data_IF_420021603206
#
_entry.id   IF_420021603206
#
_cell.length_a   1.000
_cell.length_b   1.000
_cell.length_c   1.000
_cell.angle_alpha   90.00
_cell.angle_beta   90.00
_cell.angle_gamma   90.00
#
_symmetry.space_group_name_H-M   'P 1'
#
loop_
_entity.id
_entity.type
_entity.pdbx_description
1 polymer ?
#
# COMPACT_ATOMS: atom_id res chain seq x y z
N UNK A 1 1.23 -26.46 -2.00
CA UNK A 1 0.80 -25.97 -2.61
C UNK A 1 0.01 -24.79 -1.74
N UNK A 2 -0.64 -24.79 -0.05
CA UNK A 2 -1.41 -23.75 -0.08
C UNK A 2 -0.76 -22.33 0.37
N UNK A 3 0.88 -22.90 1.08
CA UNK A 3 1.92 -21.51 0.90
C UNK A 3 2.02 -20.41 -0.04
N UNK A 4 2.30 -21.50 -1.55
CA UNK A 4 2.71 -21.07 -2.59
C UNK A 4 1.65 -20.02 -3.16
N UNK A 5 0.63 -20.61 -2.80
CA UNK A 5 -0.83 -20.16 -3.64
C UNK A 5 -0.93 -18.35 -2.37
N UNK A 6 -0.97 -18.43 -1.24
CA UNK A 6 -1.03 -17.05 -0.51
C UNK A 6 -0.02 -16.45 -1.19
N UNK A 7 1.15 -16.81 -1.10
CA UNK A 7 2.46 -15.67 -1.34
C UNK A 7 2.26 -15.11 -3.21
N UNK A 8 1.49 -15.76 -3.98
CA UNK A 8 1.17 -15.05 -4.86
C UNK A 8 0.04 -14.08 -5.04
N UNK A 9 -0.63 -13.82 -4.07
CA UNK A 9 -1.66 -13.17 -3.83
C UNK A 9 -1.15 -11.70 -3.17
N UNK A 10 -0.05 -12.20 -2.10
CA UNK A 10 0.37 -10.80 -1.48
C UNK A 10 1.13 -9.91 -3.30
N UNK A 11 2.10 -10.82 -4.17
CA UNK A 11 2.50 -10.50 -5.48
C UNK A 11 1.49 -9.64 -6.17
N UNK A 12 0.37 -9.98 -6.80
CA UNK A 12 -0.83 -9.71 -8.01
C UNK A 12 -1.79 -8.54 -7.07
N UNK A 13 -1.32 -8.35 -5.80
CA UNK A 13 -1.91 -7.02 -4.72
C UNK A 13 -1.03 -5.75 -5.12
N UNK A 14 0.54 -6.29 -5.72
CA UNK A 14 1.25 -4.67 -5.85
C UNK A 14 1.28 -4.44 -7.05
N UNK A 15 1.12 -5.92 -8.13
CA UNK A 15 1.08 -5.74 -9.56
C UNK A 15 -0.11 -4.97 -10.48
N UNK A 16 -0.86 -4.82 -9.69
CA UNK A 16 -2.38 -3.99 -11.02
C UNK A 16 -3.70 -4.06 -9.74
N UNK A 17 -4.27 -3.00 -10.17
CA UNK A 17 -5.79 -2.95 -9.84
C UNK A 17 -6.27 -4.52 -11.10
N UNK A 18 -6.69 -5.24 -10.41
CA UNK A 18 -6.67 -6.76 -10.83
C UNK A 18 -7.83 -6.38 -12.01
N UNK A 19 -8.89 -5.25 -12.72
CA UNK A 19 -9.46 -4.78 -13.57
C UNK A 19 -8.55 -5.07 -14.69
N UNK A 20 -7.73 -4.23 -14.79
CA UNK A 20 -6.25 -3.54 -16.03
C UNK A 20 -5.85 -5.17 -16.86
N UNK A 21 -5.62 -5.94 -16.12
CA UNK A 21 -5.35 -7.78 -16.60
C UNK A 21 -6.50 -8.34 -16.93
N UNK A 22 -7.55 -8.10 -17.24
CA UNK A 22 -8.48 -8.84 -17.73
C UNK A 22 -8.76 -8.64 -19.35
N UNK A 23 -8.10 -7.48 -19.96
CA UNK A 23 -7.95 -6.96 -21.46
C UNK A 23 -6.57 -7.57 -21.78
N UNK A 24 -5.97 -8.67 -21.35
CA UNK A 24 -4.79 -9.28 -22.29
C UNK A 24 -5.52 -10.81 -21.95
N UNK A 25 -5.83 -11.63 -23.15
CA UNK A 25 -6.22 -13.01 -23.66
C UNK A 25 -5.25 -13.84 -23.00
N UNK A 26 -4.05 -13.59 -22.79
CA UNK A 26 -2.88 -14.40 -22.96
C UNK A 26 -2.21 -14.23 -21.24
N UNK A 27 -2.75 -14.57 -20.45
CA UNK A 27 -2.05 -14.55 -18.88
C UNK A 27 -2.74 -15.92 -18.12
N UNK A 28 -1.93 -17.09 -18.43
CA UNK A 28 -2.07 -18.28 -17.68
C UNK A 28 -1.09 -17.98 -16.56
N UNK A 29 -2.22 -17.56 -15.20
CA UNK A 29 -2.21 -17.89 -14.04
C UNK A 29 -2.99 -18.40 -13.18
N UNK A 30 -3.16 -19.50 -12.95
CA UNK A 30 -4.59 -20.14 -11.98
C UNK A 30 -5.06 -19.13 -11.17
N UNK A 31 -4.74 -18.37 -10.57
CA UNK A 31 -5.55 -17.10 -9.85
C UNK A 31 -6.31 -16.33 -10.39
N UNK A 32 -6.07 -15.89 -11.56
CA UNK A 32 -7.04 -15.13 -12.30
C UNK A 32 -7.91 -15.32 -13.08
N UNK A 33 -8.20 -16.59 -12.62
CA UNK A 33 -10.12 -17.37 -13.83
C UNK A 33 -10.77 -16.95 -11.95
N UNK A 34 -10.22 -16.96 -10.58
CA UNK A 34 -10.76 -17.45 -9.66
C UNK A 34 -11.74 -16.20 -9.86
N UNK A 35 -11.31 -15.43 -9.32
CA UNK A 35 -11.89 -13.36 -8.78
C UNK A 35 -13.08 -13.43 -9.45
N UNK A 36 -13.29 -13.52 -10.70
CA UNK A 36 -13.94 -12.63 -11.53
C UNK A 36 -15.61 -12.25 -11.60
N UNK A 37 -16.22 -13.19 -10.68
CA UNK A 37 -17.54 -13.09 -10.22
C UNK A 37 -17.73 -12.19 -9.18
N UNK A 38 -17.38 -12.64 -8.20
CA UNK A 38 -17.17 -12.33 -6.62
C UNK A 38 -17.25 -11.03 -6.35
N UNK A 39 -16.23 -10.01 -7.00
CA UNK A 39 -15.20 -8.83 -6.88
C UNK A 39 -15.79 -8.09 -7.84
N UNK A 40 -16.55 -8.83 -9.26
CA UNK A 40 -17.09 -8.00 -10.28
C UNK A 40 -17.80 -6.44 -9.73
N UNK A 41 -17.18 -5.22 -10.17
CA UNK A 41 -17.90 -3.95 -9.94
C UNK A 41 -17.12 -3.38 -8.55
N UNK A 42 -16.24 -4.13 -8.35
CA UNK A 42 -15.35 -3.55 -7.06
C UNK A 42 -14.04 -2.94 -7.16
N UNK A 43 -13.37 -1.97 -6.54
CA UNK A 43 -12.07 -1.52 -6.38
C UNK A 43 -11.80 -2.89 -5.11
N UNK A 44 -10.57 -2.88 -5.61
CA UNK A 44 -9.42 -3.88 -4.46
C UNK A 44 -7.90 -3.03 -4.09
N UNK A 45 -7.43 -3.08 -2.84
CA UNK A 45 -6.76 -3.58 -2.02
C UNK A 45 -5.93 -4.57 -1.78
N UNK A 46 -5.20 -4.91 -2.55
CA UNK A 46 -4.18 -6.51 -1.24
C UNK A 46 -3.51 -5.97 -0.44
N UNK A 47 -3.21 -7.23 0.56
CA UNK A 47 -2.23 -7.04 1.54
C UNK A 47 -1.59 -8.52 1.50
N UNK A 48 -0.01 -7.92 2.36
CA UNK A 48 0.76 -8.98 2.53
C UNK A 48 0.33 -10.09 3.14
N UNK A 49 -0.60 -10.19 4.11
CA UNK A 49 -1.77 -11.07 4.90
C UNK A 49 -2.61 -11.79 4.40
N UNK A 50 -2.42 -12.18 2.29
CA UNK A 50 -3.61 -12.85 2.29
C UNK A 50 -5.07 -12.67 1.99
N UNK A 51 -5.49 -11.61 2.59
CA UNK A 51 -6.77 -10.89 2.00
C UNK A 51 -6.51 -9.72 1.24
N UNK A 52 -7.63 -9.78 0.69
CA UNK A 52 -8.03 -7.99 -0.25
C UNK A 52 -9.24 -7.62 0.26
N UNK A 53 -8.72 -6.34 0.51
CA UNK A 53 -9.98 -5.11 1.24
C UNK A 53 -10.53 -4.62 -0.22
N UNK A 54 -12.04 -4.63 -0.12
CA UNK A 54 -12.23 -4.31 -1.59
C UNK A 54 -13.75 -3.30 -0.85
N UNK A 55 -13.68 -2.68 -2.09
CA UNK A 55 -14.97 -1.29 -1.89
C UNK A 55 -15.89 -1.41 -3.11
N UNK A 56 -16.93 -1.28 -2.97
CA UNK A 56 -18.02 -1.40 -3.82
C UNK A 56 -18.67 0.27 -4.51
N UNK A 57 -19.16 0.45 -5.60
CA UNK A 57 -20.32 1.64 -6.12
C UNK A 57 -21.10 2.13 -4.63
N UNK A 58 -21.72 1.06 -3.97
CA UNK A 58 -22.64 1.31 -3.16
C UNK A 58 -21.69 1.34 -1.86
N UNK A 59 -20.60 1.74 -2.09
CA UNK A 59 -20.01 1.91 -0.68
C UNK A 59 -19.61 1.47 0.51
N UNK A 60 -20.10 -0.33 0.10
CA UNK A 60 -19.61 -1.36 0.72
C UNK A 60 -18.38 -1.57 0.60
N UNK A 61 -17.76 -1.61 1.99
CA UNK A 61 -16.10 -2.47 1.75
C UNK A 61 -16.51 -3.75 3.20
N UNK A 62 -15.32 -4.69 2.46
CA UNK A 62 -15.23 -5.80 3.11
C UNK A 62 -13.76 -6.58 2.66
N UNK A 63 -13.44 -7.56 3.66
CA UNK A 63 -12.03 -8.11 3.42
C UNK A 63 -12.78 -9.25 2.87
N UNK A 64 -12.32 -9.71 2.26
CA UNK A 64 -11.97 -11.01 0.92
C UNK A 64 -10.81 -11.69 1.11
N UNK A 65 -10.62 -13.20 1.18
CA UNK A 65 -10.05 -14.24 1.47
C UNK A 65 -10.25 -14.91 -0.20
N UNK A 66 -9.76 -15.10 -1.25
CA UNK A 66 -9.80 -15.66 -2.63
C UNK A 66 -9.83 -17.18 -2.54
N UNK A 67 -8.75 -17.75 -1.47
CA UNK A 67 -8.80 -19.32 -1.60
C UNK A 67 -10.45 -19.87 -0.68
N UNK A 68 -10.61 -19.52 0.84
CA UNK A 68 -11.58 -19.91 1.02
C UNK A 68 -12.66 -19.28 0.84
N UNK A 69 -12.93 -18.04 0.27
CA UNK A 69 -13.97 -17.22 -0.06
C UNK A 69 -14.54 -16.66 1.14
N UNK A 70 -14.03 -16.53 2.15
CA UNK A 70 -14.71 -15.91 3.08
C UNK A 70 -14.66 -14.31 2.80
N UNK A 71 -15.63 -13.97 3.61
CA UNK A 71 -16.15 -12.91 3.48
C UNK A 71 -16.60 -12.07 4.33
N UNK A 72 -15.96 -11.20 5.36
CA UNK A 72 -16.23 -10.32 6.53
C UNK A 72 -16.68 -9.00 5.99
N UNK A 73 -17.44 -8.73 6.63
CA UNK A 73 -17.59 -7.05 6.20
C UNK A 73 -17.10 -6.27 6.82
N UNK A 74 -16.95 -4.93 6.89
CA UNK A 74 -16.47 -3.80 7.51
C UNK A 74 -17.10 -2.65 7.54
N UNK A 75 -17.71 -1.40 8.44
CA UNK A 75 -18.21 -0.91 8.30
C UNK A 75 -18.50 -0.48 6.68
N UNK A 76 -19.56 0.03 6.08
CA UNK A 76 -19.66 0.99 5.47
C UNK A 76 -18.91 2.21 4.93
N UNK A 77 -18.47 2.90 3.46
CA UNK A 77 -17.84 4.50 3.82
C UNK A 77 -19.07 5.41 3.94
N UNK A 78 -19.68 5.07 3.10
CA UNK A 78 -21.22 5.71 3.24
C UNK A 78 -21.29 6.14 4.84
N UNK A 79 -20.68 5.89 5.45
CA UNK A 79 -20.75 6.61 7.40
C UNK A 79 -19.39 7.64 7.35
N UNK A 80 -18.71 7.65 6.53
CA UNK A 80 -17.93 8.99 6.27
C UNK A 80 -18.60 10.02 5.92
N UNK A 81 -18.92 10.23 4.51
CA UNK A 81 -19.26 10.76 3.51
C UNK A 81 -20.59 11.40 4.26
N UNK A 82 -19.91 12.90 4.65
CA UNK A 82 -20.98 13.52 4.81
C UNK A 82 -22.30 14.49 3.30
N UNK A 83 -23.25 15.05 3.42
CA UNK A 83 -23.82 15.01 1.95
C UNK A 83 -23.04 16.15 1.06
N UNK A 84 -22.44 15.66 0.42
CA UNK A 84 -21.80 16.34 -0.76
C UNK A 84 -22.72 15.95 -1.50
N UNK A 85 -22.11 16.96 -2.51
CA UNK A 85 -22.99 17.45 -4.25
C UNK A 85 -22.76 16.18 -5.13
N UNK A 86 -21.60 15.24 -5.14
CA UNK A 86 -21.51 14.55 -6.19
C UNK A 86 -22.04 13.42 -6.34
N UNK A 87 -21.38 12.66 -7.41
CA UNK A 87 -22.76 11.63 -8.03
C UNK A 87 -21.70 10.21 -7.20
N UNK A 88 -22.61 8.83 -7.20
CA UNK A 88 -21.80 8.37 -6.55
C UNK A 88 -20.85 7.65 -7.22
N UNK A 89 -20.60 7.47 -8.46
CA UNK A 89 -19.67 6.72 -9.56
C UNK A 89 -18.13 8.19 -9.33
N UNK A 90 -18.15 9.60 -8.78
CA UNK A 90 -17.51 10.18 -8.39
C UNK A 90 -16.66 9.74 -6.88
N UNK A 91 -17.87 9.20 -6.42
CA UNK A 91 -17.23 9.49 -5.17
C UNK A 91 -16.55 7.93 -4.62
N UNK A 92 -17.01 7.28 -5.69
CA UNK A 92 -16.12 5.79 -6.15
C UNK A 92 -15.05 6.04 -6.60
N UNK A 93 -14.53 6.88 -7.17
CA UNK A 93 -13.33 6.72 -8.12
C UNK A 93 -12.70 7.80 -7.04
N UNK A 94 -13.27 8.54 -6.14
CA UNK A 94 -12.01 10.03 -5.67
C UNK A 94 -12.39 9.75 -4.50
N UNK A 95 -13.14 9.53 -4.05
CA UNK A 95 -13.41 9.54 -2.56
C UNK A 95 -12.01 8.68 -1.43
N UNK A 96 -12.09 7.50 -2.08
CA UNK A 96 -11.22 6.39 -1.54
C UNK A 96 -9.87 6.54 -2.47
N UNK A 97 -8.82 6.83 -1.58
CA UNK A 97 -7.22 6.51 -1.82
C UNK A 97 -6.68 5.22 -1.94
N UNK A 98 -6.35 4.70 -0.23
CA UNK A 98 -6.13 3.85 0.28
C UNK A 98 -6.61 3.24 0.97
N UNK A 99 -6.63 1.82 1.00
CA UNK A 99 -7.04 0.71 2.12
C UNK A 99 -5.60 -0.44 2.29
N UNK A 100 -5.53 0.00 3.87
CA UNK A 100 -4.40 -0.63 4.47
C UNK A 100 -4.96 -1.95 5.54
N UNK A 101 -4.58 -3.30 5.28
CA UNK A 101 -5.09 -4.08 5.78
C UNK A 101 -4.23 -4.47 6.78
N UNK A 102 -3.95 -4.10 8.17
CA UNK A 102 -2.89 -3.73 9.30
C UNK A 102 -2.66 -4.84 10.04
N UNK A 103 -3.86 -5.87 10.58
CA UNK A 103 -3.83 -7.28 11.10
C UNK A 103 -4.75 -8.34 10.77
N UNK A 104 -4.11 -9.15 10.33
CA UNK A 104 -5.10 -10.59 9.64
C UNK A 104 -6.54 -10.89 10.42
N UNK A 105 -7.46 -11.01 9.76
CA UNK A 105 -8.31 -11.44 10.55
C UNK A 105 -8.70 -12.90 11.29
N UNK A 106 -7.78 -13.65 10.68
CA UNK A 106 -7.47 -14.75 11.33
C UNK A 106 -6.91 -14.49 12.90
N UNK A 107 -6.00 -13.80 12.87
CA UNK A 107 -5.07 -13.37 13.75
C UNK A 107 -6.34 -12.22 15.50
N UNK A 108 -6.36 -12.07 16.36
CA UNK A 108 -7.30 -11.18 17.09
C UNK A 108 -7.17 -9.98 16.93
N UNK A 109 -7.91 -9.11 16.65
CA UNK A 109 -8.14 -7.64 16.35
C UNK A 109 -8.04 -7.11 14.85
N UNK A 110 -8.29 -7.64 13.97
CA UNK A 110 -8.78 -7.41 12.88
C UNK A 110 -8.93 -5.40 12.80
N UNK A 111 -7.57 -4.62 12.10
CA UNK A 111 -7.86 -3.39 11.78
C UNK A 111 -7.44 -3.20 10.61
N UNK A 112 -7.79 -2.37 9.82
CA UNK A 112 -8.22 -1.53 8.17
C UNK A 112 -7.59 -0.19 8.48
N UNK A 113 -6.80 0.41 7.88
CA UNK A 113 -7.00 1.96 7.79
C UNK A 113 -7.58 2.08 6.23
N UNK A 114 -8.19 3.11 5.97
CA UNK A 114 -8.85 4.15 4.66
C UNK A 114 -8.19 5.30 4.91
N UNK A 115 -7.94 5.62 4.15
CA UNK A 115 -7.24 6.85 3.53
C UNK A 115 -8.56 7.52 2.34
N UNK A 116 -9.59 8.33 3.19
CA UNK A 116 -10.08 9.17 1.88
C UNK A 116 -9.73 10.26 1.74
N UNK A 117 -10.58 11.22 0.96
CA UNK A 117 -10.58 13.10 0.80
C UNK A 117 -11.05 13.55 1.86
N UNK A 118 -11.72 12.63 3.21
CA UNK A 118 -12.03 13.69 4.37
C UNK A 118 -10.90 13.59 5.20
N UNK A 119 -9.92 12.16 5.46
CA UNK A 119 -8.62 12.58 5.84
C UNK A 119 -8.66 10.58 6.38
N UNK A 120 -7.57 10.45 7.51
CA UNK A 120 -7.94 8.95 7.32
C UNK A 120 -8.32 8.52 8.88
N UNK A 121 -9.10 7.11 8.42
CA UNK A 121 -10.22 6.99 9.12
C UNK A 121 -9.46 5.10 9.80
N UNK A 122 -9.55 4.53 10.66
CA UNK A 122 -9.24 2.80 11.24
C UNK A 122 -11.06 2.68 11.20
N UNK A 123 -10.65 1.10 10.92
CA UNK A 123 -12.21 0.45 11.51
C UNK A 123 -11.86 -1.07 11.57
N UNK A 124 -12.82 -1.80 12.27
CA UNK A 124 -12.59 -3.17 12.80
C UNK A 124 -13.60 -3.74 11.96
N UNK A 125 -13.77 -5.03 11.61
CA UNK A 125 -14.61 -5.57 11.03
C UNK A 125 -16.01 -5.88 12.24
N UNK A 126 -16.27 -5.69 13.57
CA UNK A 126 -17.30 -5.73 14.50
C UNK A 126 -17.66 -4.33 14.30
N UNK A 127 -16.85 -3.40 14.13
CA UNK A 127 -17.37 -1.93 14.10
C UNK A 127 -18.63 -1.47 13.25
N UNK A 128 -19.50 -0.61 14.00
CA UNK A 128 -20.42 -0.37 12.85
C UNK A 128 -20.34 0.69 11.94
N UNK A 129 -19.13 1.69 12.24
CA UNK A 129 -18.73 2.43 12.00
C UNK A 129 -16.89 3.02 12.36
N UNK A 130 -16.89 3.95 10.87
CA UNK A 130 -15.42 4.18 10.54
C UNK A 130 -15.23 5.19 11.92
N UNK A 131 -13.89 4.97 12.44
CA UNK A 131 -13.51 6.11 13.00
C UNK A 131 -12.35 7.29 12.65
N UNK A 132 -12.83 8.53 12.46
CA UNK A 132 -11.33 9.42 12.65
C UNK A 132 -10.64 9.09 13.02
N UNK A 133 -9.18 9.79 12.54
CA UNK A 133 -7.83 9.88 13.10
C UNK A 133 -8.18 11.19 13.84
N UNK A 134 -7.87 11.49 14.50
CA UNK A 134 -8.09 13.15 15.17
C UNK A 134 -6.54 13.65 14.57
N UNK A 135 -6.39 14.00 13.07
CA UNK A 135 -5.72 15.20 12.62
C UNK A 135 -5.96 16.40 12.55
N UNK A 136 -5.55 17.74 12.89
CA UNK A 136 -5.95 18.97 12.79
C UNK A 136 -6.04 19.48 11.73
N UNK A 137 -6.75 20.01 11.35
CA UNK A 137 -7.29 20.69 9.47
C UNK A 137 -6.36 21.24 8.72
N UNK A 138 -4.57 20.74 9.33
CA UNK A 138 -3.80 21.21 8.39
C UNK A 138 -2.86 20.09 8.39
N UNK A 139 -3.11 18.58 8.83
CA UNK A 139 -2.07 17.91 9.21
C UNK A 139 -2.50 16.62 8.18
N UNK A 140 -2.67 16.80 6.76
CA UNK A 140 -2.64 15.44 6.06
C UNK A 140 -1.47 14.62 6.51
N UNK A 141 -1.68 13.12 6.50
CA UNK A 141 -0.92 11.97 6.32
C UNK A 141 -0.22 12.13 4.90
N UNK A 142 0.61 12.08 3.98
CA UNK A 142 1.29 11.61 2.87
C UNK A 142 1.11 10.01 2.85
N UNK A 143 1.32 9.56 4.08
CA UNK A 143 1.26 7.82 4.16
C UNK A 143 0.95 7.20 5.83
N UNK A 144 0.69 6.25 5.81
CA UNK A 144 0.67 5.74 7.06
C UNK A 144 1.01 4.18 6.83
N UNK A 145 1.35 3.67 8.09
CA UNK A 145 1.84 2.05 8.40
C UNK A 145 1.40 1.52 9.80
N UNK A 146 0.69 0.38 10.34
CA UNK A 146 0.53 -0.24 11.33
C UNK A 146 2.23 -0.88 11.30
N UNK A 147 2.66 -0.45 12.61
CA UNK A 147 3.90 -1.25 12.83
C UNK A 147 4.13 -1.53 14.45
N UNK A 148 4.50 -2.58 14.77
CA UNK A 148 5.03 -3.28 16.11
C UNK A 148 3.91 -2.67 17.39
N UNK A 149 2.18 -3.13 16.88
CA UNK A 149 1.36 -2.82 17.60
C UNK A 149 0.36 -1.16 17.51
N UNK A 150 1.17 -0.38 16.84
CA UNK A 150 1.21 1.59 17.14
C UNK A 150 0.69 1.36 15.61
N UNK A 151 0.17 2.88 15.09
CA UNK A 151 0.51 3.45 13.72
C UNK A 151 1.55 4.36 14.03
N UNK A 152 2.04 4.34 12.84
CA UNK A 152 2.81 5.67 12.07
C UNK A 152 2.47 6.13 10.99
N UNK A 153 2.81 7.13 10.85
CA UNK A 153 1.94 8.24 9.99
C UNK A 153 3.17 9.62 9.54
N UNK A 154 3.35 9.69 8.24
CA UNK A 154 4.38 10.83 7.75
C UNK A 154 3.08 12.03 7.79
N UNK A 155 3.55 12.84 7.85
CA UNK A 155 3.18 14.39 7.89
C UNK A 155 3.48 15.33 6.38
N UNK A 156 2.48 15.72 5.73
CA UNK A 156 3.40 16.48 4.22
C UNK A 156 4.35 17.38 4.84
N UNK A 157 4.69 17.80 6.18
CA UNK A 157 5.86 18.19 6.79
C UNK A 157 7.20 17.80 6.32
N UNK A 158 6.92 16.42 6.57
CA UNK A 158 7.82 15.17 6.47
C UNK A 158 8.40 14.33 7.91
N UNK A 159 7.80 15.31 8.65
CA UNK A 159 7.55 14.88 10.69
C UNK A 159 6.73 13.48 10.49
N UNK A 160 7.29 12.46 11.21
CA UNK A 160 6.85 11.18 11.63
C UNK A 160 5.39 11.61 12.39
N UNK A 161 4.38 11.05 13.28
CA UNK A 161 3.49 10.97 14.01
C UNK A 161 3.34 10.04 14.47
N UNK A 162 2.71 9.59 15.61
CA UNK A 162 2.42 8.22 16.04
C UNK A 162 0.83 8.54 16.54
N UNK A 163 0.07 7.20 16.48
CA UNK A 163 -1.14 7.13 17.73
C UNK A 163 -1.25 5.35 18.19
N UNK A 164 -1.96 5.40 18.93
CA UNK A 164 -2.84 4.09 19.21
C UNK A 164 -4.01 3.68 18.98
N UNK A 165 -4.02 2.30 18.37
CA UNK A 165 -5.30 2.15 17.99
C UNK A 165 -6.24 2.02 18.72
N UNK A 166 -6.01 2.14 20.11
CA UNK A 166 -7.27 2.10 21.20
C UNK A 166 -7.55 3.26 21.71
N UNK A 167 -6.29 4.54 21.20
CA UNK A 167 -6.34 5.94 21.97
C UNK A 167 -6.19 6.59 20.80
N UNK A 168 -6.99 7.10 19.51
CA UNK A 168 -6.17 7.88 18.26
C UNK A 168 -5.96 9.04 18.78
N UNK A 169 -4.71 9.90 19.87
CA UNK A 169 -4.26 10.91 19.84
C UNK A 169 -3.16 11.05 18.91
N UNK A 170 -3.24 11.69 18.02
CA UNK A 170 -1.66 11.71 17.41
C UNK A 170 -0.71 12.68 17.96
N UNK A 171 0.26 12.14 18.14
CA UNK A 171 1.31 12.81 18.33
C UNK A 171 2.96 12.93 17.69
N UNK A 172 3.51 13.80 17.98
CA UNK A 172 4.82 13.94 17.48
C UNK A 172 5.83 13.13 17.51
N UNK A 173 6.49 11.92 16.60
CA UNK A 173 7.53 10.71 17.15
C UNK A 173 8.77 11.24 16.38
N UNK A 174 9.18 11.89 15.18
CA UNK A 174 10.29 11.97 14.32
C UNK A 174 10.45 12.73 13.74
N UNK A 175 11.31 13.94 13.94
CA UNK A 175 11.58 14.59 12.61
C UNK A 175 12.31 13.74 10.92
N UNK A 176 11.71 14.64 10.57
CA UNK A 176 11.81 14.63 9.22
C UNK A 176 13.18 13.82 8.51
N UNK A 177 13.58 12.80 7.61
CA UNK A 177 14.91 12.45 7.38
C UNK A 177 15.46 13.71 6.84
N UNK A 178 17.07 13.60 6.74
CA UNK A 178 17.68 14.81 6.59
C UNK A 178 17.44 15.54 5.10
N UNK A 179 16.98 16.80 4.91
CA UNK A 179 16.51 17.03 3.40
C UNK A 179 16.83 16.57 2.12
N UNK A 180 16.11 16.02 1.27
CA UNK A 180 15.52 15.32 0.28
C UNK A 180 15.82 16.22 -1.24
N UNK A 181 15.64 17.39 -0.91
CA UNK A 181 15.00 18.63 -1.92
C UNK A 181 16.27 19.38 -2.39
N UNK A 182 16.91 18.88 -1.93
CA UNK A 182 18.25 19.39 -2.28
C UNK A 182 18.83 18.54 -3.85
N UNK A 183 18.32 17.17 -4.15
CA UNK A 183 19.35 16.73 -5.10
C UNK A 183 18.53 16.24 -5.76
N UNK A 184 17.39 16.69 -5.99
CA UNK A 184 16.38 16.70 -7.76
C UNK A 184 14.97 17.56 -7.77
N UNK A 185 15.05 18.21 -8.87
CA UNK A 185 13.57 19.52 -9.21
C UNK A 185 12.76 18.48 -9.37
N UNK A 186 12.46 17.12 -8.82
CA UNK A 186 11.22 16.49 -9.47
C UNK A 186 10.19 16.01 -8.32
N UNK A 187 9.06 15.27 -8.20
CA UNK A 187 7.83 14.88 -6.95
C UNK A 187 8.96 13.79 -6.62
N UNK A 188 8.76 13.89 -4.92
CA UNK A 188 9.45 12.65 -3.96
C UNK A 188 7.81 11.40 -3.73
N UNK A 189 8.01 10.92 -3.98
CA UNK A 189 6.41 9.75 -3.45
C UNK A 189 7.44 9.49 -2.09
N UNK A 190 6.93 9.55 -0.64
CA UNK A 190 7.48 8.54 0.17
C UNK A 190 6.33 7.66 0.79
N UNK A 191 7.06 6.32 0.97
CA UNK A 191 6.46 5.03 1.77
C UNK A 191 7.14 5.00 2.83
N UNK A 192 6.30 4.70 3.64
CA UNK A 192 6.69 4.18 5.23
C UNK A 192 6.47 2.30 4.87
N UNK A 193 7.16 1.70 5.60
CA UNK A 193 7.66 0.58 5.35
C UNK A 193 8.03 -0.18 6.88
N UNK A 194 7.68 -1.48 6.89
CA UNK A 194 8.78 -2.60 7.53
C UNK A 194 9.67 -3.36 7.22
N UNK A 195 10.86 -3.06 7.04
CA UNK A 195 12.14 -3.93 7.34
C UNK A 195 12.62 -4.47 8.09
N UNK A 196 11.97 -6.08 8.70
CA UNK A 196 12.24 -6.92 9.31
C UNK A 196 12.47 -6.56 10.75
N UNK A 197 11.37 -5.66 10.95
CA UNK A 197 11.17 -5.24 12.41
C UNK A 197 12.13 -3.56 12.61
N UNK A 198 11.63 -2.83 11.31
CA UNK A 198 12.38 -1.87 11.40
C UNK A 198 12.02 -0.50 10.48
N UNK A 199 11.19 0.31 11.09
CA UNK A 199 10.36 1.24 10.66
C UNK A 199 11.32 2.00 9.60
N UNK A 200 11.06 2.40 8.21
CA UNK A 200 11.61 2.78 7.09
C UNK A 200 10.81 3.77 6.51
N UNK A 201 11.55 4.45 5.78
CA UNK A 201 10.67 5.52 4.62
C UNK A 201 11.61 5.02 3.43
N UNK A 202 10.91 4.83 2.50
CA UNK A 202 11.87 4.83 0.93
C UNK A 202 10.99 5.82 0.09
N UNK A 203 11.99 6.79 -0.56
CA UNK A 203 11.85 7.88 -0.99
C UNK A 203 11.55 7.72 -2.55
N UNK A 204 10.72 7.22 -3.46
CA UNK A 204 10.74 7.59 -4.95
C UNK A 204 11.10 8.92 -5.60
N UNK A 205 12.02 8.94 -6.11
CA UNK A 205 11.82 9.73 -6.29
C UNK A 205 11.60 10.06 -8.53
N UNK A 206 10.83 11.10 -8.86
CA UNK A 206 9.96 10.56 -10.17
C UNK A 206 10.81 12.08 -10.88
N UNK A 207 10.72 12.14 -11.79
CA UNK A 207 10.95 13.06 -12.81
C UNK A 207 9.43 14.10 -13.32
N UNK A 208 9.41 15.24 -14.14
CA UNK A 208 9.18 15.81 -14.73
C UNK A 208 7.39 15.30 -15.50
N UNK A 209 8.20 13.73 -16.26
CA UNK A 209 7.35 12.91 -16.96
C UNK A 209 6.37 12.12 -15.73
N UNK A 210 6.46 12.29 -14.17
CA UNK A 210 5.78 10.76 -13.51
C UNK A 210 6.72 9.58 -13.74
N UNK A 211 7.74 9.65 -14.28
CA UNK A 211 8.53 8.67 -14.25
C UNK A 211 9.71 8.66 -13.37
N UNK A 212 9.74 7.36 -12.61
CA UNK A 212 10.90 6.99 -11.79
C UNK A 212 12.42 6.78 -12.03
N UNK A 213 13.15 7.64 -11.28
CA UNK A 213 14.49 7.50 -11.61
C UNK A 213 15.49 7.38 -10.44
N UNK A 214 14.96 7.33 -9.59
CA UNK A 214 15.84 6.36 -8.29
C UNK A 214 15.18 6.38 -6.81
N UNK A 215 15.62 5.72 -6.12
CA UNK A 215 15.29 5.43 -5.19
C UNK A 215 15.97 5.96 -3.65
N UNK A 216 16.06 6.63 -2.60
CA UNK A 216 16.91 6.48 -0.98
C UNK A 216 15.94 5.98 -0.53
N UNK A 217 16.33 5.11 0.79
CA UNK A 217 15.69 4.77 1.58
C UNK A 217 16.28 4.85 2.89
N UNK A 218 15.71 5.48 4.43
CA UNK A 218 16.51 5.53 5.18
C UNK A 218 15.48 4.53 6.59
N UNK A 219 16.66 4.19 7.51
CA UNK A 219 15.80 3.34 8.75
C UNK A 219 16.13 4.28 9.87
N UNK A 220 14.81 4.19 10.91
CA UNK A 220 13.97 4.84 11.63
C UNK A 220 15.44 4.50 12.78
N UNK A 221 15.84 5.11 13.82
CA UNK A 221 16.28 4.51 15.01
C UNK A 221 15.54 5.10 15.87
N UNK A 222 14.59 4.16 16.49
CA UNK A 222 13.22 4.39 17.75
C UNK A 222 13.54 5.19 18.44
N UNK A 223 15.16 5.00 19.09
CA UNK A 223 15.34 5.64 20.62
C UNK A 223 16.04 6.90 20.71
N UNK A 224 16.61 6.87 19.27
CA UNK A 224 17.15 8.69 18.97
C UNK A 224 16.62 9.03 18.40
N UNK A 225 15.68 8.73 17.25
CA UNK A 225 14.64 9.41 16.92
C UNK A 225 15.66 9.74 15.45
N UNK A 226 16.91 9.17 14.84
CA UNK A 226 17.75 10.05 14.16
C UNK A 226 17.56 8.80 12.77
N UNK A 227 17.89 9.64 12.05
CA UNK A 227 17.36 8.67 10.08
C UNK A 227 19.34 8.39 9.68
N UNK A 228 19.27 7.03 9.43
CA UNK A 228 20.21 6.36 8.77
C UNK A 228 19.88 6.48 7.19
N UNK A 229 20.70 6.80 6.48
CA UNK A 229 20.37 6.53 5.41
C UNK A 229 20.83 4.97 4.93
N UNK A 230 20.29 4.20 4.63
CA UNK A 230 21.07 2.58 4.04
C UNK A 230 20.89 2.60 2.19
N UNK A 231 21.54 1.66 1.93
CA UNK A 231 21.72 1.28 0.83
C UNK A 231 21.52 -0.36 0.26
N UNK A 232 21.13 -0.92 1.30
CA UNK A 232 20.99 -2.54 1.00
C UNK A 232 19.75 -3.15 1.76
N UNK A 233 18.87 -3.87 1.19
CA UNK A 233 17.73 -4.60 1.55
C UNK A 233 17.95 -5.64 2.12
N UNK A 234 19.57 -5.83 2.55
CA UNK A 234 19.86 -6.89 2.30
C UNK A 234 19.55 -8.27 1.76
N UNK A 235 18.52 -9.44 2.11
CA UNK A 235 18.21 -10.20 1.68
C UNK A 235 16.61 -10.11 1.23
N UNK A 236 15.86 -9.21 1.45
CA UNK A 236 14.76 -8.57 1.06
C UNK A 236 14.96 -8.04 0.03
N UNK A 237 13.21 -8.56 -0.47
CA UNK A 237 12.82 -7.30 -2.17
C UNK A 237 11.44 -6.63 -1.28
N UNK A 238 11.54 -5.25 -1.61
CA UNK A 238 10.68 -4.41 -1.12
C UNK A 238 9.43 -3.87 -2.46
N UNK A 239 8.23 -4.12 -1.91
CA UNK A 239 7.30 -3.62 -2.95
C UNK A 239 6.39 -2.06 -2.50
N UNK A 240 6.44 -1.27 -3.81
CA UNK A 240 6.03 0.22 -3.84
C UNK A 240 5.07 -0.04 -4.56
N UNK A 241 3.62 0.50 -3.89
CA UNK A 241 3.03 1.10 -5.20
C UNK A 241 1.47 1.69 -4.21
N UNK A 242 1.01 2.13 -5.04
CA UNK A 242 -0.92 2.95 -4.28
C UNK A 242 -1.35 2.00 -3.65
N UNK A 243 -1.57 0.21 -3.61
CA UNK A 243 -2.25 -0.71 -2.94
C UNK A 243 -1.40 -0.80 -1.50
N UNK A 244 0.02 -1.08 -1.64
CA UNK A 244 0.46 -1.60 -0.20
C UNK A 244 2.18 -1.67 -0.63
N UNK A 245 2.52 -1.19 0.61
CA UNK A 245 3.91 -1.45 0.47
C UNK A 245 4.38 -2.20 1.78
N UNK A 246 5.30 -3.42 1.34
CA UNK A 246 5.91 -4.17 2.25
C UNK A 246 7.59 -4.65 1.61
N UNK A 247 7.80 -5.56 2.48
CA UNK A 247 9.31 -6.14 2.08
C UNK A 247 9.16 -7.87 2.80
N UNK A 248 9.51 -8.43 2.33
CA UNK A 248 9.82 -9.93 1.92
C UNK A 248 10.94 -10.42 2.14
N UNK A 249 11.42 -11.52 2.71
CA UNK A 249 12.69 -12.25 2.50
C UNK A 249 12.34 -12.96 1.13
N UNK A 250 13.56 -12.61 0.16
CA UNK A 250 13.38 -12.89 -0.95
C UNK A 250 13.36 -14.40 -1.66
N UNK A 251 14.57 -14.98 -0.33
CA UNK A 251 14.19 -16.63 -0.54
C UNK A 251 12.81 -17.17 -0.91
N UNK A 252 11.99 -16.44 0.33
CA UNK A 252 10.68 -17.48 0.42
C UNK A 252 10.12 -17.32 -1.18
N UNK A 253 10.63 -16.74 -2.09
CA UNK A 253 10.19 -16.22 -3.87
C UNK A 253 10.99 -16.14 -4.93
N UNK A 254 11.08 -17.43 -5.45
CA UNK A 254 12.27 -18.00 -6.23
C UNK A 254 12.33 -16.86 -7.60
N UNK A 255 11.09 -15.88 -7.84
CA UNK A 255 10.56 -14.74 -8.90
C UNK A 255 11.55 -13.58 -8.44
N UNK A 256 11.56 -13.75 -7.36
CA UNK A 256 12.26 -12.66 -6.27
C UNK A 256 13.87 -12.55 -6.26
N UNK A 257 14.54 -11.03 -6.39
CA UNK A 257 15.76 -10.92 -6.33
C UNK A 257 15.58 -10.31 -4.62
N UNK A 258 16.65 -10.66 -4.05
CA UNK A 258 17.22 -9.71 -2.87
C UNK A 258 17.84 -8.31 -3.45
N UNK A 259 17.80 -7.28 -2.36
CA UNK A 259 18.53 -6.39 -2.84
C UNK A 259 17.36 -5.38 -3.59
N UNK A 260 16.36 -5.73 -3.82
CA UNK A 260 15.31 -4.94 -5.02
C UNK A 260 14.24 -4.06 -4.26
N UNK A 261 13.94 -3.24 -5.05
CA UNK A 261 12.84 -2.56 -5.54
C UNK A 261 11.73 -2.90 -6.49
N UNK A 262 10.56 -3.64 -6.23
CA UNK A 262 9.74 -3.68 -7.46
C UNK A 262 8.93 -2.70 -7.15
N UNK A 263 8.72 -1.60 -7.92
CA UNK A 263 7.34 -0.30 -7.79
C UNK A 263 6.62 -0.81 -9.00
N UNK A 264 5.25 -0.56 -8.73
CA UNK A 264 4.52 0.51 -9.85
C UNK A 264 3.54 1.45 -9.68
N UNK A 265 2.95 2.19 -10.70
CA UNK A 265 2.39 3.34 -11.19
C UNK A 265 1.92 3.78 -9.65
N UNK A 266 1.78 4.78 -8.90
CA UNK A 266 0.79 5.46 -7.81
C UNK A 266 -0.38 5.89 -8.35
N UNK A 267 -0.36 6.23 -9.32
CA UNK A 267 -2.02 7.32 -9.65
C UNK A 267 -2.94 6.48 -9.95
N UNK A 268 -3.75 6.60 -9.26
CA UNK A 268 -5.38 5.56 -9.18
C UNK A 268 -6.07 6.07 -10.36
N UNK A 269 -5.76 6.93 -11.52
CA UNK A 269 -6.63 8.06 -12.63
C UNK A 269 -5.97 7.20 -14.06
N UNK A 270 -5.29 6.45 -14.17
CA UNK A 270 -4.25 6.36 -15.39
C UNK A 270 -5.54 5.13 -16.13
N UNK A 271 -6.00 6.00 -17.00
CA UNK A 271 -6.62 5.03 -18.27
C UNK A 271 -6.09 4.44 -19.07
N UNK A 272 -6.39 3.25 -19.93
CA UNK A 272 -5.44 2.50 -20.54
C UNK A 272 -4.49 2.78 -21.38
N UNK A 273 -4.43 3.97 -21.95
CA UNK A 273 -3.51 4.57 -23.24
C UNK A 273 -2.35 4.94 -22.09
N UNK A 274 -2.43 4.99 -20.80
CA UNK A 274 -1.04 5.70 -19.98
C UNK A 274 -0.15 5.22 -19.93
N UNK A 275 1.15 5.51 -20.00
CA UNK A 275 2.73 4.38 -19.99
C UNK A 275 2.87 4.31 -18.67
N UNK A 276 2.41 3.25 -18.52
CA UNK A 276 2.63 2.45 -16.76
C UNK A 276 4.07 2.82 -16.17
N UNK A 277 4.40 3.35 -14.89
CA UNK A 277 5.85 3.47 -14.82
C UNK A 277 5.70 2.58 -13.92
N UNK A 278 6.18 1.15 -14.06
CA UNK A 278 6.39 0.16 -13.29
C UNK A 278 7.89 -0.28 -13.86
N UNK A 279 8.42 -1.01 -12.60
CA UNK A 279 9.72 -1.28 -12.77
C UNK A 279 10.28 -1.95 -11.70
N UNK A 280 11.76 -2.58 -11.79
CA UNK A 280 12.60 -3.51 -10.73
C UNK A 280 13.73 -2.22 -10.64
N UNK A 281 14.19 -2.09 -9.53
CA UNK A 281 15.35 -1.14 -8.49
C UNK A 281 16.22 -1.97 -7.90
N UNK A 282 17.49 -2.45 -8.71
CA UNK A 282 18.71 -3.00 -7.61
C UNK A 282 19.09 -1.88 -7.05
N UNK A 283 19.55 -2.32 -5.68
CA UNK A 283 19.85 -1.23 -4.94
C UNK A 283 21.78 -1.53 -5.19
N UNK A 284 21.88 -2.78 -5.26
CA UNK A 284 23.35 -3.19 -5.27
C UNK A 284 23.62 -2.45 -6.43
N UNK A 285 23.30 -2.39 -7.59
CA UNK A 285 23.65 -2.25 -8.43
C UNK A 285 23.43 -0.52 -9.11
N UNK A 286 22.51 0.02 -8.38
CA UNK A 286 21.82 1.19 -8.47
C UNK A 286 20.96 1.63 -9.83
N UNK A 287 20.45 0.09 -10.15
CA UNK A 287 19.97 0.03 -11.61
C UNK A 287 18.76 0.07 -12.01
N UNK A 288 17.83 0.92 -12.42
CA UNK A 288 16.72 0.45 -12.99
C UNK A 288 16.23 -0.28 -13.56
N UNK A 289 15.41 -1.14 -14.07
CA UNK A 289 15.30 -1.80 -15.36
C UNK A 289 13.61 -1.30 -15.56
N UNK A 290 12.81 -0.22 -16.38
CA UNK A 290 11.35 -0.31 -16.54
C UNK A 290 10.98 -1.71 -17.27
N UNK A 291 9.89 -1.91 -16.48
CA UNK A 291 8.55 -3.36 -16.93
C UNK A 291 7.62 -3.00 -17.84
N UNK A 292 6.67 -3.73 -18.72
CA UNK A 292 5.20 -3.27 -18.70
C UNK A 292 4.03 -3.63 -18.12
N UNK A 293 4.88 -5.35 -17.32
CA UNK A 293 4.53 -5.76 -15.94
C UNK A 293 5.32 -6.18 -15.59
N UNK A 294 5.08 -6.45 -14.09
CA UNK A 294 5.66 -7.22 -13.02
C UNK A 294 5.35 -8.95 -13.01
N UNK A 295 5.78 -9.70 -13.49
CA UNK A 295 5.15 -11.26 -13.13
C UNK A 295 6.20 -12.05 -12.04
N UNK A 296 5.92 -11.90 -10.96
CA UNK A 296 6.64 -12.84 -10.34
C UNK A 296 6.55 -14.23 -10.08
N UNK A 297 6.84 -15.01 -10.36
CA UNK A 297 6.49 -16.45 -10.39
C UNK A 297 7.21 -16.71 -8.87
N UNK A 298 5.45 -17.49 -8.46
CA UNK A 298 6.13 -18.40 -6.51
C UNK A 298 6.24 -19.97 -7.43
N UNK A 299 7.23 -20.58 -7.07
CA UNK A 299 7.73 -22.10 -7.50
C UNK A 299 6.96 -22.70 -6.55
N UNK A 300 5.95 -23.94 -6.81
CA UNK A 300 4.96 -24.65 -5.82
C UNK A 300 5.92 -25.27 -4.69
#
# INVERSE_FOLDING_TARGET
MTNAARDLIRMTAVCRSWQASLANKRIKCPICLMLTEEIQGRRCWGSPLSWLVTYALDFETRLFNPFSRTRIPLPSLSTIAEEEDCSPGELFEYSLRKLILCTSPEESDCIVLANTSDGWFFAKPSDEAWTLIGLSDHNDLDDAIYFEGNFYGRLHTGEIVFWEATHPKVVGFAPPPPDLRYFYPGIIINYLFDLGGNLCIACRHVDTYYVTVGFVIFKLDMDTKSWEKIYSLGDRSLFLGNCSTFAIAAADYPGCKPNCIYFSDDSPLLGPTTRLDVGIYDCQNLKLEKQREIVIFVSE
#
